data_IF_134219712065
#
_entry.id   IF_134219712065
#
_cell.length_a   1.000
_cell.length_b   1.000
_cell.length_c   1.000
_cell.angle_alpha   90.00
_cell.angle_beta   90.00
_cell.angle_gamma   90.00
#
_symmetry.space_group_name_H-M   'P 1'
#
loop_
_entity.id
_entity.type
_entity.pdbx_description
1 polymer ?
#
# COMPACT_ATOMS: atom_id res chain seq x y z
N UNK A 1 -10.51 15.33 8.26
CA UNK A 1 -10.01 13.78 9.16
C UNK A 1 -9.06 13.54 8.57
N UNK A 2 -7.79 13.57 9.79
CA UNK A 2 -6.32 13.38 9.42
C UNK A 2 -5.92 11.98 10.54
N UNK A 3 -5.91 10.49 9.55
CA UNK A 3 -5.12 9.93 9.84
C UNK A 3 -3.82 9.83 9.84
N UNK A 4 -3.07 8.99 10.85
CA UNK A 4 -1.72 8.92 10.46
C UNK A 4 -2.09 7.55 10.28
N UNK A 5 -1.06 7.07 9.37
CA UNK A 5 -1.40 5.71 8.37
C UNK A 5 0.45 4.78 8.98
N UNK A 6 -0.01 3.70 9.80
CA UNK A 6 0.98 2.91 10.59
C UNK A 6 1.28 1.88 9.66
N UNK A 7 2.41 1.54 8.65
CA UNK A 7 2.72 0.79 7.87
C UNK A 7 3.10 -0.62 8.35
N UNK A 8 2.41 -1.64 8.71
CA UNK A 8 2.79 -3.00 9.51
C UNK A 8 3.23 -4.38 8.32
N UNK A 9 3.38 -4.40 7.12
CA UNK A 9 3.81 -5.55 6.16
C UNK A 9 3.41 -4.55 5.08
N UNK A 10 4.19 -4.22 3.62
CA UNK A 10 4.38 -4.74 2.46
C UNK A 10 4.92 -5.54 1.86
N UNK A 11 4.27 -5.44 0.58
CA UNK A 11 4.69 -6.28 -0.68
C UNK A 11 4.37 -5.43 -1.89
N UNK A 12 5.69 -5.96 -2.90
CA UNK A 12 5.90 -5.13 -3.99
C UNK A 12 5.93 -5.44 -5.05
N UNK A 13 5.73 -4.40 -6.16
CA UNK A 13 6.43 -4.89 -7.46
C UNK A 13 7.24 -3.52 -8.09
N UNK A 14 8.20 -3.50 -8.91
CA UNK A 14 8.57 -2.97 -9.63
C UNK A 14 8.08 -2.27 -10.90
N UNK A 15 8.52 -1.16 -11.12
CA UNK A 15 7.98 -0.41 -12.52
C UNK A 15 8.73 0.33 -13.32
N UNK A 16 8.81 0.43 -14.22
CA UNK A 16 9.53 1.41 -15.11
C UNK A 16 10.41 2.64 -14.34
N UNK A 17 11.60 3.17 -14.44
CA UNK A 17 11.93 4.32 -13.89
C UNK A 17 11.85 4.09 -12.14
N UNK A 18 11.97 3.15 -11.61
CA UNK A 18 12.32 2.60 -10.14
C UNK A 18 10.99 3.11 -9.40
N UNK A 19 9.64 2.68 -9.94
CA UNK A 19 8.67 2.97 -9.71
C UNK A 19 8.12 1.88 -8.55
N UNK A 20 7.57 1.81 -7.34
CA UNK A 20 6.77 0.48 -6.93
C UNK A 20 5.72 0.41 -6.82
N UNK A 21 4.94 -0.50 -7.16
CA UNK A 21 3.20 -0.40 -6.68
C UNK A 21 3.63 -1.22 -5.98
N UNK A 22 3.01 -0.71 -4.44
CA UNK A 22 2.47 -1.27 -3.17
C UNK A 22 1.82 -2.04 -2.62
N UNK A 23 1.33 -2.86 -2.34
CA UNK A 23 0.58 -3.49 -1.53
C UNK A 23 0.74 -3.32 0.54
N UNK A 24 -0.30 -2.70 0.84
CA UNK A 24 0.35 -2.79 2.25
C UNK A 24 -0.79 -2.91 3.56
N UNK A 25 -0.42 -3.74 4.30
CA UNK A 25 -1.24 -3.85 5.93
C UNK A 25 -0.92 -2.73 6.61
N UNK A 26 -1.84 -2.35 7.12
CA UNK A 26 -2.21 -0.55 7.96
C UNK A 26 -3.03 -0.62 9.30
N UNK A 27 -2.49 0.13 9.72
CA UNK A 27 -3.25 0.71 10.83
C UNK A 27 -3.48 2.01 10.60
N UNK A 28 -5.02 2.92 10.13
CA UNK A 28 -4.73 3.90 10.18
C UNK A 28 -5.62 4.60 11.34
N UNK A 29 -4.70 5.57 12.19
CA UNK A 29 -4.72 6.22 13.84
C UNK A 29 -4.93 7.71 13.42
N UNK A 30 -6.88 7.30 13.63
CA UNK A 30 -7.68 8.40 13.76
C UNK A 30 -7.26 9.64 14.88
N UNK A 31 -7.35 10.73 14.62
CA UNK A 31 -7.54 11.63 15.19
C UNK A 31 -8.18 11.97 17.05
N UNK A 32 -9.21 11.08 16.47
CA UNK A 32 -10.04 11.10 18.14
C UNK A 32 -9.60 9.76 19.07
N UNK A 33 -8.22 8.62 18.87
CA UNK A 33 -7.73 8.18 19.33
C UNK A 33 -7.85 7.21 18.88
N UNK A 34 -8.95 6.80 18.21
CA UNK A 34 -9.46 5.11 17.47
C UNK A 34 -8.60 4.66 16.35
N UNK A 35 -8.55 3.64 16.12
CA UNK A 35 -7.45 3.26 15.19
C UNK A 35 -8.11 1.60 14.48
N UNK A 36 -8.39 1.35 13.34
CA UNK A 36 -8.59 0.72 12.35
C UNK A 36 -7.47 0.05 11.64
N UNK A 37 -7.65 -1.29 11.65
CA UNK A 37 -6.51 -2.28 10.59
C UNK A 37 -7.41 -2.07 8.87
N UNK A 38 -6.57 -1.79 8.20
CA UNK A 38 -7.13 -2.31 6.81
C UNK A 38 -5.45 -2.57 6.10
N UNK A 39 -6.49 -2.49 4.37
CA UNK A 39 -5.56 -2.05 3.09
C UNK A 39 -5.05 -1.59 2.30
N UNK A 40 -4.58 -1.00 1.65
CA UNK A 40 -3.93 -0.11 0.55
C UNK A 40 -3.03 -0.48 -0.50
N UNK A 41 -3.35 0.05 -1.91
CA UNK A 41 -2.52 -0.05 -2.81
C UNK A 41 -1.84 1.37 -2.89
N UNK A 42 -0.47 1.47 -2.60
CA UNK A 42 -0.05 2.84 -3.04
C UNK A 42 1.48 2.47 -3.80
N UNK A 43 1.87 4.39 -4.42
CA UNK A 43 3.09 4.19 -5.31
C UNK A 43 3.94 4.84 -4.43
N UNK A 44 5.08 4.10 -4.42
CA UNK A 44 6.67 4.44 -4.25
C UNK A 44 7.30 4.86 -5.19
N UNK A 45 7.91 5.79 -4.75
CA UNK A 45 8.69 6.99 -5.77
C UNK A 45 10.14 6.24 -5.69
N UNK A 46 10.72 6.67 -6.93
CA UNK A 46 11.97 6.05 -7.40
C UNK A 46 13.14 6.63 -6.39
N UNK A 47 12.71 7.94 -5.30
CA UNK A 47 13.23 7.94 -3.79
C UNK A 47 13.01 7.49 -2.92
N UNK A 48 12.08 6.07 -3.10
CA UNK A 48 11.84 5.35 -1.94
C UNK A 48 10.16 6.47 -1.01
N UNK A 49 10.31 7.31 -1.17
CA UNK A 49 9.38 8.13 -0.11
C UNK A 49 7.76 8.18 -1.60
N UNK A 50 6.98 7.92 -0.59
CA UNK A 50 4.72 7.28 -0.54
C UNK A 50 4.45 8.25 -1.58
N UNK A 51 4.02 8.01 -2.56
CA UNK A 51 3.33 9.20 -3.41
C UNK A 51 2.06 9.59 -2.55
N UNK A 52 1.58 10.04 -1.79
CA UNK A 52 0.30 10.08 -1.09
C UNK A 52 -0.95 11.28 -1.70
N UNK A 53 -0.14 11.85 -3.15
CA UNK A 53 -0.84 12.66 -3.00
C UNK A 53 -1.89 12.70 -4.33
N UNK A 54 -2.26 11.66 -4.58
CA UNK A 54 -2.93 11.40 -6.47
C UNK A 54 -4.06 9.83 -5.99
N UNK A 55 -5.22 10.44 -4.89
CA UNK A 55 -6.46 9.34 -4.69
C UNK A 55 -5.87 8.05 -4.04
N UNK A 56 -6.89 7.37 -4.38
CA UNK A 56 -6.84 5.51 -5.24
C UNK A 56 -5.63 5.16 -6.03
N UNK A 57 -4.76 4.36 -5.52
CA UNK A 57 -3.66 4.08 -6.30
C UNK A 57 -4.29 3.48 -7.83
N UNK A 58 -3.84 3.98 -8.85
CA UNK A 58 -4.18 3.30 -10.62
C UNK A 58 -3.35 2.30 -10.45
N UNK A 59 -3.95 1.01 -10.48
CA UNK A 59 -3.44 0.08 -10.98
C UNK A 59 -3.62 -0.28 -11.83
N UNK A 60 -2.59 -0.36 -12.83
CA UNK A 60 -2.26 -0.62 -14.44
C UNK A 60 -3.21 -2.14 -15.19
N UNK A 61 -3.03 -2.90 -14.60
CA UNK A 61 -3.88 -3.88 -14.96
C UNK A 61 -4.41 -5.11 -13.54
N UNK A 62 -5.16 -5.60 -13.97
CA UNK A 62 -6.11 -6.89 -12.76
C UNK A 62 -5.13 -7.50 -12.32
N UNK A 63 -3.65 -8.14 -13.51
CA UNK A 63 -2.24 -8.60 -13.35
C UNK A 63 -1.86 -8.77 -11.81
N UNK A 64 -1.63 -7.25 -11.49
CA UNK A 64 -0.60 -6.36 -10.93
C UNK A 64 -1.67 -6.90 -9.32
N UNK A 65 -3.00 -6.40 -9.36
CA UNK A 65 -3.49 -6.63 -8.00
C UNK A 65 -3.55 -7.95 -7.31
N UNK A 66 -3.93 -8.71 -8.83
CA UNK A 66 -3.99 -10.63 -7.79
C UNK A 66 -2.08 -10.49 -7.58
N UNK A 67 -1.40 -10.73 -7.91
CA UNK A 67 0.20 -10.67 -7.75
C UNK A 67 0.33 -9.84 -6.51
N UNK A 68 -0.09 -8.87 -6.20
CA UNK A 68 0.23 -8.66 -5.02
C UNK A 68 -0.31 -9.03 -3.88
N UNK A 69 -1.83 -9.53 -3.89
CA UNK A 69 -2.45 -10.15 -3.33
C UNK A 69 -1.98 -11.61 -3.03
N UNK A 70 -2.05 -12.60 -3.93
CA UNK A 70 -0.84 -13.49 -3.86
C UNK A 70 0.19 -13.51 -3.14
N UNK A 71 1.13 -12.48 -3.04
CA UNK A 71 2.29 -12.32 -2.45
C UNK A 71 1.99 -12.36 -0.94
N UNK A 72 1.00 -10.85 -0.22
CA UNK A 72 0.34 -11.09 0.87
C UNK A 72 -0.47 -12.47 1.27
N UNK A 73 -0.72 -13.29 0.65
CA UNK A 73 -1.28 -14.42 0.84
C UNK A 73 -0.18 -15.64 1.27
N UNK A 74 0.81 -15.58 0.69
CA UNK A 74 1.97 -16.15 0.78
C UNK A 74 3.17 -15.87 1.53
N UNK A 75 2.80 -14.87 2.33
CA UNK A 75 3.45 -13.94 3.66
C UNK A 75 2.48 -14.51 4.85
N UNK A 76 1.48 -15.04 5.11
CA UNK A 76 0.44 -15.51 5.54
C UNK A 76 -0.28 -13.80 6.24
N UNK A 77 -0.49 -12.82 5.34
CA UNK A 77 -1.26 -12.11 5.94
C UNK A 77 -2.66 -11.85 6.79
N UNK A 78 -3.23 -12.86 5.91
CA UNK A 78 -4.38 -13.11 6.45
C UNK A 78 -4.96 -14.60 6.09
#
# INVERSE_FOLDING_TARGET
>A
MKATVVIKEEVGINFPGDWVLTFQKVVYMYSDGNSEEGFRFIWRRPDGHLQAARGQARIPERKYLEELTKKAEAQGWY
#
